data_IF_672660654511
#
_entry.id   IF_672660654511
#
_cell.length_a   1.000
_cell.length_b   1.000
_cell.length_c   1.000
_cell.angle_alpha   90.00
_cell.angle_beta   90.00
_cell.angle_gamma   90.00
#
_symmetry.space_group_name_H-M   'P 1'
#
loop_
_entity.id
_entity.type
_entity.pdbx_description
1 polymer ?
#
# COMPACT_ATOMS: atom_id res chain seq x y z
N UNK A 1 10.36 12.20 1.19
CA UNK A 1 10.09 10.89 0.93
C UNK A 1 10.27 9.98 2.44
N UNK A 2 9.31 9.29 2.69
CA UNK A 2 9.46 8.25 3.64
C UNK A 2 9.13 6.52 3.26
N UNK A 3 9.42 6.14 4.19
CA UNK A 3 9.61 4.21 4.32
C UNK A 3 7.96 3.92 5.09
N UNK A 4 7.34 3.07 4.16
CA UNK A 4 6.27 1.86 4.35
C UNK A 4 6.65 1.07 4.20
N UNK A 5 6.45 0.07 5.91
CA UNK A 5 7.07 -1.24 5.91
C UNK A 5 5.56 -1.69 6.91
N UNK A 6 5.28 -3.15 6.55
CA UNK A 6 4.56 -3.85 7.11
C UNK A 6 4.97 -5.39 7.35
N UNK A 7 3.67 -6.12 7.31
CA UNK A 7 3.20 -7.86 6.84
C UNK A 7 2.34 -7.57 6.03
N UNK A 8 2.10 -8.82 4.91
CA UNK A 8 0.85 -9.02 4.35
C UNK A 8 0.80 -10.19 4.38
N UNK A 9 -0.51 -11.14 4.03
CA UNK A 9 -1.08 -12.45 4.00
C UNK A 9 -1.65 -12.10 2.63
N UNK A 10 -1.11 -12.20 1.46
CA UNK A 10 -1.80 -12.11 -0.03
C UNK A 10 -1.40 -12.89 -1.24
N UNK A 11 -2.12 -13.49 -2.35
CA UNK A 11 -2.36 -14.11 -3.04
C UNK A 11 -0.96 -13.75 -3.65
N UNK A 12 -0.23 -14.33 -4.43
CA UNK A 12 1.71 -14.52 -4.47
C UNK A 12 2.23 -13.19 -4.09
N UNK A 13 1.99 -13.16 -2.63
CA UNK A 13 2.87 -12.15 -2.14
C UNK A 13 2.41 -10.74 -2.91
N UNK A 14 1.71 -10.33 -3.58
CA UNK A 14 1.67 -9.04 -4.41
C UNK A 14 0.63 -7.94 -3.36
N UNK A 15 1.14 -7.21 -3.26
CA UNK A 15 -0.21 -5.87 -3.27
C UNK A 15 0.09 -4.63 -3.50
N UNK A 16 -0.59 -3.65 -3.61
CA UNK A 16 -0.69 -2.47 -4.08
C UNK A 16 -0.38 -1.29 -2.54
N UNK A 17 0.51 -0.65 -2.44
CA UNK A 17 0.42 0.46 -1.80
C UNK A 17 0.09 1.69 -2.68
N UNK A 18 -0.43 2.64 -1.98
CA UNK A 18 -0.86 4.07 -2.62
C UNK A 18 -0.78 5.12 -1.49
N UNK A 19 -0.12 6.37 -1.84
CA UNK A 19 -0.14 7.56 -1.38
C UNK A 19 -1.41 8.05 -1.82
N UNK A 20 -2.44 8.09 -1.67
CA UNK A 20 -3.35 9.41 -1.31
C UNK A 20 -4.21 10.58 -0.52
N UNK A 21 -4.61 11.81 -1.46
CA UNK A 21 -4.78 12.91 -0.67
C UNK A 21 -5.64 13.26 -1.08
N UNK A 22 -6.89 14.16 -0.54
CA UNK A 22 -8.39 14.73 -0.99
C UNK A 22 -8.54 13.26 -2.39
N UNK A 23 -9.00 12.45 -1.70
CA UNK A 23 -9.71 10.94 -2.73
C UNK A 23 -8.96 10.83 -4.12
N UNK A 24 -7.77 11.34 -4.45
CA UNK A 24 -6.80 11.48 -5.86
C UNK A 24 -5.69 10.13 -5.13
N UNK A 25 -5.11 9.38 -6.01
CA UNK A 25 -3.94 9.13 -6.19
C UNK A 25 -3.24 9.56 -6.43
N UNK A 26 -1.58 9.90 -5.77
CA UNK A 26 -0.56 11.02 -5.60
C UNK A 26 0.13 9.87 -6.33
N UNK A 27 0.49 8.51 -5.50
CA UNK A 27 1.70 7.44 -5.95
C UNK A 27 1.18 6.21 -6.25
N UNK A 28 1.44 5.19 -6.77
CA UNK A 28 1.14 3.90 -6.64
C UNK A 28 2.45 3.24 -7.03
N UNK A 29 2.40 2.33 -5.85
CA UNK A 29 3.57 0.85 -5.74
C UNK A 29 3.12 -0.45 -5.62
N UNK A 30 3.44 -1.35 -6.40
CA UNK A 30 3.64 -2.97 -6.39
C UNK A 30 4.36 -3.41 -5.62
N UNK A 31 4.31 -4.13 -4.50
CA UNK A 31 5.22 -4.18 -3.40
C UNK A 31 4.72 -6.05 -3.48
N UNK A 32 6.37 -7.07 -3.25
CA UNK A 32 5.94 -7.95 -2.82
C UNK A 32 6.70 -7.87 -1.55
N UNK A 33 5.40 -9.31 -0.52
CA UNK A 33 5.92 -9.63 0.44
C UNK A 33 6.65 -10.49 0.62
N UNK A 34 7.69 -10.93 1.73
CA UNK A 34 8.66 -11.92 1.29
C UNK A 34 8.04 -13.64 1.34
N UNK A 35 6.79 -13.41 1.80
CA UNK A 35 6.08 -14.88 1.32
C UNK A 35 4.57 -14.68 1.25
N UNK A 36 3.97 -15.52 0.02
CA UNK A 36 2.45 -15.48 -0.17
C UNK A 36 1.38 -16.32 1.14
N UNK A 37 0.40 -15.99 0.83
CA UNK A 37 -0.47 -16.46 1.20
C UNK A 37 -0.40 -18.09 1.26
N UNK A 38 -0.42 -18.61 2.22
CA UNK A 38 -1.23 -18.23 3.39
C UNK A 38 -0.13 -17.98 4.44
N UNK A 39 1.19 -17.36 3.84
CA UNK A 39 1.77 -17.31 4.71
C UNK A 39 1.69 -15.63 5.04
N UNK A 40 2.37 -15.54 6.09
CA UNK A 40 2.16 -13.71 6.49
C UNK A 40 3.99 -13.00 6.03
N UNK A 41 4.38 -12.68 4.77
CA UNK A 41 5.44 -11.92 4.96
C UNK A 41 5.74 -10.36 4.75
N UNK A 42 6.68 -9.57 5.05
CA UNK A 42 7.22 -8.41 5.34
C UNK A 42 7.38 -7.64 4.03
N UNK A 43 7.29 -6.86 3.95
CA UNK A 43 7.10 -5.69 2.62
C UNK A 43 7.86 -4.47 3.00
N UNK A 44 8.24 -3.38 1.98
CA UNK A 44 8.57 -2.13 2.34
C UNK A 44 8.75 -1.34 1.18
N UNK A 45 7.71 -0.46 0.98
CA UNK A 45 8.33 0.66 -0.40
C UNK A 45 8.96 2.13 0.23
N UNK A 46 9.44 2.79 -0.76
CA UNK A 46 9.52 4.26 -0.22
C UNK A 46 8.44 5.01 -1.01
N UNK A 47 7.64 6.09 -0.26
CA UNK A 47 6.63 6.92 -1.51
C UNK A 47 6.94 8.60 -0.92
N UNK A 48 6.91 9.47 -1.86
CA UNK A 48 6.95 11.34 -1.36
C UNK A 48 6.00 11.76 -1.72
N UNK A 49 5.93 12.08 -0.28
CA UNK A 49 4.47 13.26 -0.28
C UNK A 49 5.11 14.42 -1.40
N UNK A 50 4.17 15.02 -1.77
CA UNK A 50 4.71 16.25 -3.27
C UNK A 50 4.95 17.43 -2.23
N UNK A 51 4.23 17.34 -0.85
CA UNK A 51 4.50 18.38 0.29
C UNK A 51 3.80 18.25 1.48
N UNK A 52 3.90 19.30 2.10
CA UNK A 52 3.00 19.34 3.66
C UNK A 52 1.24 18.95 3.52
N UNK A 53 0.92 18.42 4.50
CA UNK A 53 -0.04 18.04 4.72
C UNK A 53 -0.68 16.58 4.82
N UNK A 54 -1.83 16.29 4.99
CA UNK A 54 -2.59 15.46 5.48
C UNK A 54 -2.75 14.06 4.00
N UNK A 55 -2.20 13.23 4.15
CA UNK A 55 -2.46 11.73 3.53
C UNK A 55 -3.10 10.34 3.78
N UNK A 56 -3.42 9.95 2.69
CA UNK A 56 -3.64 8.18 3.66
C UNK A 56 -2.62 7.59 2.61
N UNK A 57 -1.75 6.61 3.56
CA UNK A 57 -1.88 5.25 2.69
C UNK A 57 -2.19 3.85 2.99
N UNK A 58 -3.11 3.48 1.30
CA UNK A 58 -3.79 2.62 1.17
C UNK A 58 -3.04 1.48 0.77
N UNK A 59 -2.94 0.00 1.57
CA UNK A 59 -2.69 -1.05 1.21
C UNK A 59 -3.49 -1.95 0.83
N UNK A 60 -3.43 -2.75 0.02
CA UNK A 60 -4.83 -4.00 -0.41
C UNK A 60 -3.76 -4.83 -1.38
N UNK A 61 -4.86 -6.00 -1.66
CA UNK A 61 -4.71 -7.12 -2.52
C UNK A 61 -5.38 -6.76 -3.87
N UNK A 62 -5.25 -6.86 -4.98
CA UNK A 62 -5.55 -6.56 -6.62
C UNK A 62 -6.27 -7.93 -6.60
N UNK A 63 -7.64 -7.46 -6.52
CA UNK A 63 -8.98 -9.12 -7.34
C UNK A 63 -7.96 -9.50 -8.33
N UNK A 64 -7.77 -10.78 -8.66
CA UNK A 64 -7.16 -11.01 -9.97
C UNK A 64 -8.55 -11.30 -10.79
N UNK A 65 -9.62 -11.28 -10.46
CA UNK A 65 -11.05 -11.13 -11.46
C UNK A 65 -11.03 -9.78 -12.12
N UNK A 66 -10.84 -8.95 -11.47
CA UNK A 66 -11.59 -7.73 -11.99
C UNK A 66 -10.68 -6.13 -11.50
N UNK A 67 -9.26 -6.46 -10.86
CA UNK A 67 -8.68 -5.56 -10.68
C UNK A 67 -9.05 -4.74 -9.48
N UNK A 68 -10.40 -4.90 -8.78
CA UNK A 68 -10.86 -4.44 -7.46
C UNK A 68 -9.92 -4.33 -6.48
N UNK A 69 -9.78 -3.16 -5.56
CA UNK A 69 -9.18 -3.37 -4.18
C UNK A 69 -9.82 -4.48 -3.31
N UNK A 70 -9.17 -5.44 -2.50
CA UNK A 70 -9.18 -6.42 -1.60
C UNK A 70 -8.86 -6.19 -0.52
N UNK A 71 -9.37 -6.07 0.89
CA UNK A 71 -8.86 -6.58 2.48
C UNK A 71 -8.14 -4.36 2.44
N UNK A 72 -8.26 -4.11 1.64
CA UNK A 72 -8.11 -2.45 1.85
C UNK A 72 -7.58 -1.81 3.31
N UNK A 73 -6.73 -1.65 3.71
CA UNK A 73 -6.00 -1.18 5.12
C UNK A 73 -5.49 0.60 4.53
N UNK A 74 -6.43 1.54 5.23
CA UNK A 74 -6.13 3.11 4.94
C UNK A 74 -5.23 3.52 6.45
N UNK A 75 -4.21 4.06 6.25
CA UNK A 75 -3.32 4.52 7.52
C UNK A 75 -3.12 6.12 7.05
N UNK A 76 -4.12 6.80 7.61
CA UNK A 76 -3.94 8.55 7.63
C UNK A 76 -2.57 8.56 8.17
N UNK A 77 -1.81 9.74 7.52
CA UNK A 77 -0.40 10.16 7.81
C UNK A 77 -0.31 11.26 7.71
N UNK A 78 0.11 12.64 8.17
CA UNK A 78 0.24 13.73 8.32
C UNK A 78 2.15 13.86 8.29
N UNK A 79 2.03 14.95 6.91
CA UNK A 79 3.54 14.90 6.45
C UNK A 79 3.82 16.75 7.20
N UNK A 80 4.65 17.28 7.74
CA UNK A 80 4.95 18.27 8.42
C UNK A 80 6.37 18.94 7.96
#
# INVERSE_FOLDING_TARGET
TFRVAGSASVFEATLVVELRQAGRVIQKQVATASEGAPGRGTFAVQLTAPGVGDYVVAAYASSAADGTPQHEQDLPVSVD
#
